data_IF_241716106001
#
_entry.id   IF_241716106001
#
_cell.length_a   1.000
_cell.length_b   1.000
_cell.length_c   1.000
_cell.angle_alpha   90.00
_cell.angle_beta   90.00
_cell.angle_gamma   90.00
#
_symmetry.space_group_name_H-M   'P 1'
#
loop_
_entity.id
_entity.type
_entity.pdbx_description
1 polymer ?
#
# COMPACT_ATOMS: atom_id res chain seq x y z
N UNK A 1 -4.78 29.16 -17.53
CA UNK A 1 -5.19 28.29 -17.14
C UNK A 1 -4.80 27.17 -15.58
N UNK A 2 -6.28 27.44 -14.82
CA UNK A 2 -5.81 26.40 -13.67
C UNK A 2 -5.23 24.75 -13.98
N UNK A 3 -4.14 24.81 -13.68
CA UNK A 3 -3.54 23.75 -13.51
C UNK A 3 -4.80 22.69 -12.99
N UNK A 4 -4.93 21.41 -14.20
CA UNK A 4 -5.58 20.40 -13.38
C UNK A 4 -5.92 19.47 -12.55
N UNK A 5 -3.99 19.49 -12.21
CA UNK A 5 -3.32 18.40 -11.19
C UNK A 5 -3.17 19.55 -10.38
N UNK A 6 -3.38 18.82 -8.94
CA UNK A 6 -3.36 18.89 -7.63
C UNK A 6 -2.29 18.50 -6.79
N UNK A 7 -1.39 18.72 -5.76
CA UNK A 7 -1.52 18.00 -5.05
C UNK A 7 -1.77 18.18 -3.63
N UNK A 8 -2.75 17.03 -2.73
CA UNK A 8 -3.24 16.97 -1.81
C UNK A 8 -3.04 16.03 -0.97
N UNK A 9 -3.23 16.49 0.50
CA UNK A 9 -3.47 15.51 1.49
C UNK A 9 -4.28 14.99 1.93
N UNK A 10 -4.10 13.51 2.09
CA UNK A 10 -5.74 12.84 2.19
C UNK A 10 -4.52 11.56 3.38
N UNK A 11 -5.30 11.05 3.97
CA UNK A 11 -5.10 10.20 4.86
C UNK A 11 -4.60 8.95 4.38
N UNK A 12 -3.15 8.05 4.41
CA UNK A 12 -2.87 6.94 4.47
C UNK A 12 -3.50 5.58 4.99
N UNK A 13 -4.25 4.49 4.14
CA UNK A 13 -5.15 3.95 4.83
C UNK A 13 -4.52 3.38 5.57
N UNK A 14 -3.63 2.40 5.80
CA UNK A 14 -2.39 1.70 6.39
C UNK A 14 -2.43 2.45 7.94
N UNK A 15 -1.40 3.63 8.02
CA UNK A 15 -1.45 4.28 9.40
C UNK A 15 -2.31 5.10 9.95
N UNK A 16 -3.42 5.16 8.71
CA UNK A 16 -4.32 6.81 9.05
C UNK A 16 -3.80 7.71 9.09
N UNK A 17 -2.13 8.13 8.70
CA UNK A 17 -1.42 9.45 9.05
C UNK A 17 -1.38 10.31 8.44
N UNK A 18 -1.10 11.24 7.94
CA UNK A 18 -1.27 12.57 6.26
C UNK A 18 -0.16 11.78 5.36
N UNK A 19 -0.75 11.19 3.98
CA UNK A 19 -0.02 11.62 2.78
C UNK A 19 -0.17 12.52 1.84
N UNK A 20 1.23 12.90 0.77
CA UNK A 20 0.42 13.38 0.16
C UNK A 20 0.25 12.26 -1.58
N UNK A 21 -1.15 13.23 -2.11
CA UNK A 21 -1.07 12.66 -3.32
C UNK A 21 -1.26 13.57 -4.56
N UNK A 22 -1.29 13.17 -5.77
CA UNK A 22 -1.92 14.05 -6.83
C UNK A 22 -3.39 13.49 -7.48
N UNK A 23 -3.98 14.60 -7.59
CA UNK A 23 -5.27 14.57 -8.20
C UNK A 23 -5.28 14.91 -9.38
N UNK A 24 -5.66 14.65 -10.46
CA UNK A 24 -6.32 15.18 -11.63
C UNK A 24 -7.51 15.30 -11.64
N UNK A 25 -8.03 16.75 -11.79
CA UNK A 25 -9.28 17.21 -11.50
C UNK A 25 -10.10 17.21 -12.81
N UNK A 26 -9.53 17.33 -14.21
CA UNK A 26 -10.32 17.37 -15.61
C UNK A 26 -10.44 15.28 -15.82
N UNK A 27 -9.41 14.82 -15.67
CA UNK A 27 -9.30 13.30 -15.51
C UNK A 27 -9.41 13.11 -14.29
N UNK A 28 -10.91 12.39 -13.86
CA UNK A 28 -10.46 12.26 -12.21
C UNK A 28 -9.95 10.83 -11.62
N UNK A 29 -8.42 11.41 -11.68
CA UNK A 29 -7.68 10.02 -11.55
C UNK A 29 -6.89 10.58 -10.41
N UNK A 30 -6.57 9.51 -9.14
CA UNK A 30 -5.64 9.67 -7.98
C UNK A 30 -4.38 8.75 -8.04
N UNK A 31 -2.91 9.30 -8.16
CA UNK A 31 -2.04 9.41 -7.52
C UNK A 31 -1.14 9.07 -6.12
N UNK A 32 -0.62 8.20 -5.76
CA UNK A 32 -0.01 8.22 -4.94
C UNK A 32 1.27 9.05 -4.93
N UNK A 33 2.35 9.48 -4.07
CA UNK A 33 3.28 10.05 -4.38
C UNK A 33 4.32 8.86 -2.99
N UNK A 34 4.78 8.34 -3.97
CA UNK A 34 6.59 7.26 -3.46
C UNK A 34 7.51 8.05 -3.23
N UNK A 35 8.27 8.06 -2.32
CA UNK A 35 9.22 9.26 -2.46
C UNK A 35 10.93 7.68 -2.50
N UNK A 36 11.77 7.97 -3.32
CA UNK A 36 12.81 7.11 -3.19
C UNK A 36 14.39 7.72 -2.79
N UNK A 37 14.58 7.43 -1.35
CA UNK A 37 15.45 8.37 -0.63
C UNK A 37 16.69 7.42 -0.25
N UNK A 38 18.06 7.47 -0.37
CA UNK A 38 19.19 6.55 0.07
C UNK A 38 20.41 7.74 0.53
N UNK A 39 20.94 7.32 1.58
CA UNK A 39 21.70 7.94 1.94
C UNK A 39 22.58 8.40 0.86
N UNK A 40 23.79 9.96 1.10
CA UNK A 40 24.82 9.89 0.33
C UNK A 40 24.84 9.87 -1.10
N UNK A 41 23.66 10.62 -1.23
CA UNK A 41 22.98 11.03 -2.54
C UNK A 41 22.98 12.28 -3.14
N UNK A 42 23.06 12.84 -4.00
CA UNK A 42 22.53 14.44 -4.96
C UNK A 42 22.59 14.30 -6.40
N UNK A 43 21.67 15.25 -6.60
CA UNK A 43 21.55 15.20 -8.03
C UNK A 43 22.29 16.83 -8.28
N UNK A 44 22.55 16.45 -9.92
CA UNK A 44 23.11 17.59 -10.61
C UNK A 44 22.06 17.63 -11.37
N UNK A 45 21.38 19.03 -11.10
CA UNK A 45 19.90 19.17 -12.27
C UNK A 45 20.79 21.16 -13.02
N UNK A 46 20.77 20.45 -13.71
CA UNK A 46 21.24 21.65 -15.23
C UNK A 46 23.15 21.98 -14.42
N UNK A 47 22.82 23.23 -13.77
CA UNK A 47 23.75 24.10 -13.53
C UNK A 47 23.60 24.71 -11.84
N UNK A 48 23.01 23.37 -11.59
CA UNK A 48 22.69 23.69 -10.05
C UNK A 48 22.51 22.07 -9.31
N UNK A 49 22.64 22.24 -8.16
CA UNK A 49 23.08 20.81 -6.83
C UNK A 49 22.04 20.99 -5.99
N UNK A 50 20.86 20.12 -6.42
CA UNK A 50 20.11 19.66 -5.70
C UNK A 50 20.39 18.74 -4.63
N UNK A 51 20.09 18.99 -2.85
CA UNK A 51 20.85 18.22 -1.86
C UNK A 51 20.06 16.87 -1.60
N UNK A 52 19.98 15.89 -1.09
CA UNK A 52 19.49 14.93 -0.43
C UNK A 52 19.26 14.17 -1.75
N UNK A 53 19.02 14.00 -3.02
CA UNK A 53 19.13 12.86 -4.05
C UNK A 53 17.22 12.18 -3.78
N UNK A 54 16.65 13.17 -3.60
CA UNK A 54 15.47 12.10 -3.22
C UNK A 54 14.96 12.48 -5.09
N UNK A 55 13.85 11.29 -5.25
CA UNK A 55 13.82 11.06 -6.31
C UNK A 55 12.03 10.55 -6.18
N UNK A 56 11.05 11.66 -6.64
CA UNK A 56 9.52 11.48 -6.32
C UNK A 56 9.08 10.48 -7.81
N UNK A 57 8.36 9.83 -7.21
CA UNK A 57 7.22 9.15 -7.96
C UNK A 57 5.98 9.01 -8.10
N UNK A 58 5.06 9.47 -9.06
CA UNK A 58 3.31 9.51 -9.06
C UNK A 58 3.59 7.92 -9.56
N UNK A 59 2.57 7.70 -8.91
CA UNK A 59 2.04 5.75 -9.46
C UNK A 59 0.73 6.20 -9.09
N UNK A 60 -0.19 5.38 -10.18
CA UNK A 60 -1.08 5.38 -9.89
C UNK A 60 -2.12 4.67 -8.76
N UNK A 61 -2.87 5.06 -8.29
CA UNK A 61 -3.52 4.17 -7.30
C UNK A 61 -4.60 3.99 -6.79
N UNK A 62 -5.25 2.92 -6.48
CA UNK A 62 -6.43 2.51 -6.31
C UNK A 62 -7.47 3.29 -5.08
N UNK A 63 -8.27 3.97 -5.97
CA UNK A 63 -8.94 4.53 -4.60
C UNK A 63 -9.88 4.00 -3.38
N UNK A 64 -10.05 2.88 -4.06
CA UNK A 64 -10.98 1.38 -3.27
C UNK A 64 -10.27 1.55 -1.85
N UNK A 65 -8.60 1.11 -1.35
CA UNK A 65 -8.15 1.18 -0.35
C UNK A 65 -8.26 2.30 0.68
N UNK A 66 -8.55 3.65 -0.10
CA UNK A 66 -8.57 5.02 0.56
C UNK A 66 -10.24 5.10 1.23
N UNK A 67 -11.20 4.49 0.15
CA UNK A 67 -12.49 4.35 0.64
C UNK A 67 -12.57 3.80 1.88
N UNK A 68 -12.02 2.30 1.97
CA UNK A 68 -11.99 0.94 2.83
C UNK A 68 -11.25 2.18 4.16
N UNK A 69 -10.37 2.89 4.32
CA UNK A 69 -10.24 3.19 5.74
C UNK A 69 -11.26 4.20 5.72
N UNK A 70 -12.34 4.79 5.28
CA UNK A 70 -13.70 5.66 5.98
C UNK A 70 -14.87 4.62 6.17
N UNK A 71 -14.88 3.39 5.14
CA UNK A 71 -15.96 2.20 5.67
C UNK A 71 -16.08 1.73 6.57
N UNK A 72 -14.27 1.46 6.76
CA UNK A 72 -14.21 0.88 8.27
C UNK A 72 -14.08 1.33 9.71
N UNK A 73 -14.17 2.92 9.53
CA UNK A 73 -14.18 4.03 10.14
C UNK A 73 -15.68 4.08 10.82
N UNK A 74 -16.76 4.57 9.69
CA UNK A 74 -18.34 4.35 9.85
C UNK A 74 -18.72 3.03 9.95
N UNK A 75 -18.18 2.20 9.67
CA UNK A 75 -18.91 0.77 10.49
C UNK A 75 -18.61 0.42 11.48
N UNK A 76 -18.21 1.03 13.04
CA UNK A 76 -18.54 1.21 14.12
C UNK A 76 -19.83 1.51 14.33
N UNK A 77 -20.13 2.13 13.46
CA UNK A 77 -21.75 2.79 14.13
C UNK A 77 -22.93 1.52 13.32
N UNK A 78 -22.17 0.53 12.36
CA UNK A 78 -23.10 -0.46 12.42
C UNK A 78 -24.50 -0.18 11.28
N UNK A 79 -24.21 0.94 10.95
CA UNK A 79 -25.61 1.78 9.93
C UNK A 79 -25.20 2.01 8.51
N UNK A 80 -26.72 1.35 7.50
CA UNK A 80 -25.66 1.82 6.28
C UNK A 80 -26.49 3.79 6.16
N UNK A 81 -25.55 4.22 5.53
CA UNK A 81 -24.83 5.70 5.88
C UNK A 81 -24.60 5.93 4.25
N UNK A 82 -25.14 7.29 3.81
CA UNK A 82 -24.66 7.64 2.21
C UNK A 82 -24.01 8.07 1.68
N UNK A 83 -22.88 8.13 1.08
CA UNK A 83 -21.67 8.09 1.12
C UNK A 83 -21.05 9.15 1.16
N UNK A 84 -22.14 10.14 1.14
CA UNK A 84 -21.19 11.57 1.24
C UNK A 84 -20.96 11.40 3.16
N UNK A 85 -21.98 10.97 3.68
CA UNK A 85 -21.41 10.80 5.43
C UNK A 85 -20.37 9.76 5.52
N UNK A 86 -20.20 9.05 5.25
CA UNK A 86 -19.12 7.78 5.10
C UNK A 86 -17.18 9.09 4.78
N UNK A 87 -17.56 9.53 4.01
CA UNK A 87 -16.50 10.19 3.05
C UNK A 87 -16.31 11.22 4.01
N UNK A 88 -16.33 11.93 5.58
CA UNK A 88 -16.02 12.88 6.18
C UNK A 88 -14.86 12.94 7.10
N UNK A 89 -13.92 14.09 6.90
CA UNK A 89 -13.06 14.08 8.02
C UNK A 89 -12.39 15.45 8.07
N UNK A 90 -12.47 15.83 9.22
CA UNK A 90 -12.11 16.89 9.66
C UNK A 90 -10.42 17.41 9.76
N UNK A 91 -9.80 16.19 9.93
CA UNK A 91 -7.97 16.19 9.83
C UNK A 91 -7.92 16.56 8.10
N UNK A 92 -8.65 15.62 7.56
CA UNK A 92 -8.31 15.89 5.79
C UNK A 92 -9.31 16.16 4.61
N UNK A 93 -9.85 17.61 5.18
CA UNK A 93 -11.12 17.88 4.32
C UNK A 93 -10.81 17.39 2.88
N UNK A 94 -9.73 17.29 2.07
CA UNK A 94 -10.20 17.02 0.66
C UNK A 94 -10.01 15.63 0.96
N UNK A 95 -10.84 15.02 1.32
CA UNK A 95 -11.30 13.60 0.96
C UNK A 95 -12.98 13.31 0.46
N UNK A 96 -13.45 14.44 0.49
CA UNK A 96 -14.50 15.28 -0.54
C UNK A 96 -14.03 14.80 -2.27
N UNK A 97 -12.73 14.83 -2.69
CA UNK A 97 -12.19 14.81 -3.75
C UNK A 97 -12.79 12.56 -4.38
N UNK A 98 -12.57 12.11 -3.33
CA UNK A 98 -12.55 11.03 -3.83
C UNK A 98 -14.21 10.75 -4.39
N UNK A 99 -15.19 11.45 -3.83
CA UNK A 99 -16.57 11.23 -4.57
C UNK A 99 -16.70 11.74 -5.95
N UNK A 100 -15.70 12.64 -6.22
CA UNK A 100 -15.72 12.57 -7.72
C UNK A 100 -14.70 11.57 -8.79
N UNK A 101 -14.67 10.78 -8.31
CA UNK A 101 -14.25 9.55 -9.01
C UNK A 101 -15.30 8.98 -9.76
N UNK A 102 -15.06 8.40 -11.29
CA UNK A 102 -15.36 7.76 -12.18
C UNK A 102 -15.86 6.13 -11.49
N UNK A 103 -17.41 6.13 -11.97
CA UNK A 103 -17.82 4.78 -11.60
C UNK A 103 -17.59 4.20 -10.34
N UNK A 104 -17.93 5.40 -9.38
CA UNK A 104 -17.58 5.05 -7.78
C UNK A 104 -18.52 3.71 -7.29
N UNK A 105 -19.80 3.48 -7.70
CA UNK A 105 -20.88 2.74 -7.49
C UNK A 105 -20.26 1.67 -7.48
N UNK A 106 -19.68 1.58 -8.87
CA UNK A 106 -18.87 -0.40 -9.11
C UNK A 106 -17.96 -0.94 -8.54
N UNK A 107 -16.97 0.60 -7.74
CA UNK A 107 -15.92 -0.07 -7.21
C UNK A 107 -16.59 0.04 -5.81
N UNK A 108 -17.56 0.81 -5.40
CA UNK A 108 -18.11 0.15 -3.90
C UNK A 108 -18.84 -1.09 -3.52
N UNK A 109 -19.31 -1.82 -4.63
CA UNK A 109 -20.12 -2.99 -4.75
C UNK A 109 -18.83 -4.11 -4.12
N UNK A 110 -17.49 -3.72 -4.44
CA UNK A 110 -16.65 -4.82 -4.15
C UNK A 110 -16.58 -5.28 -2.69
N UNK A 111 -16.83 -3.81 -2.02
CA UNK A 111 -16.18 -4.00 -0.49
C UNK A 111 -17.60 -3.60 0.28
N UNK A 112 -18.87 -3.13 -0.34
CA UNK A 112 -19.92 -2.56 0.72
C UNK A 112 -21.46 -3.53 0.07
N UNK A 113 -21.86 -3.55 1.30
CA UNK A 113 -23.71 -3.87 0.93
C UNK A 113 -24.34 -2.72 0.52
N UNK A 114 -25.09 -2.84 -0.49
CA UNK A 114 -26.01 -1.51 -1.00
C UNK A 114 -27.06 -1.95 -0.71
N UNK A 115 -28.16 -0.54 0.33
CA UNK A 115 -29.24 -0.39 -0.04
C UNK A 115 -30.15 0.73 -0.31
N UNK A 116 -30.96 0.48 -1.36
CA UNK A 116 -31.62 1.46 -2.15
C UNK A 116 -32.92 2.12 -1.21
N UNK A 117 -32.92 3.51 -0.95
CA UNK A 117 -34.24 4.04 -0.46
C UNK A 117 -34.42 5.04 -1.15
N UNK A 118 -35.87 5.50 -1.41
CA UNK A 118 -36.52 7.00 -2.21
C UNK A 118 -35.10 7.10 -3.30
N UNK A 119 -34.69 6.06 -3.77
CA UNK A 119 -33.93 6.57 -4.73
C UNK A 119 -32.74 6.83 -4.26
N UNK A 120 -31.84 7.07 -3.12
CA UNK A 120 -31.08 6.93 -2.34
C UNK A 120 -30.03 5.78 -1.90
N UNK A 121 -28.96 5.41 -2.49
CA UNK A 121 -28.33 4.57 -2.34
C UNK A 121 -27.31 5.04 -0.61
N UNK A 122 -27.56 3.84 0.31
CA UNK A 122 -26.80 4.08 1.66
C UNK A 122 -26.04 2.59 1.28
N UNK A 123 -24.76 2.81 2.33
CA UNK A 123 -23.61 2.16 2.33
C UNK A 123 -23.27 1.47 3.06
N UNK A 124 -22.88 -0.17 3.34
CA UNK A 124 -22.56 -0.47 5.10
C UNK A 124 -21.09 -1.60 4.65
N UNK A 125 -19.91 -1.05 5.05
CA UNK A 125 -19.19 -2.23 5.24
C UNK A 125 -19.02 -3.51 5.27
N UNK A 126 -18.61 -4.61 4.25
CA UNK A 126 -18.73 -5.46 4.71
C UNK A 126 -17.33 -6.41 4.55
N UNK A 127 -17.21 -7.12 5.51
CA UNK A 127 -15.99 -7.93 5.74
C UNK A 127 -15.50 -9.11 4.82
N UNK A 128 -16.70 -9.75 4.55
CA UNK A 128 -16.53 -10.89 3.68
C UNK A 128 -16.21 -10.36 2.07
N UNK A 129 -17.13 -9.34 1.89
CA UNK A 129 -16.63 -8.86 0.51
C UNK A 129 -15.50 -8.32 0.41
N UNK A 130 -15.00 -7.48 0.89
CA UNK A 130 -13.71 -6.65 1.05
C UNK A 130 -12.41 -8.22 1.06
N UNK A 131 -12.41 -9.23 1.86
CA UNK A 131 -11.49 -10.10 1.74
C UNK A 131 -11.78 -10.79 0.46
N UNK A 132 -12.72 -10.87 -0.48
CA UNK A 132 -12.59 -11.72 -1.59
C UNK A 132 -12.72 -10.64 -2.55
N UNK A 133 -12.47 -9.18 -2.18
CA UNK A 133 -11.69 -8.70 -3.25
C UNK A 133 -10.15 -8.33 -3.28
N UNK A 134 -9.96 -8.45 -1.68
CA UNK A 134 -8.36 -8.13 -1.66
C UNK A 134 -7.86 -9.84 -1.89
N UNK A 135 -8.29 -10.89 -1.84
CA UNK A 135 -7.61 -12.23 -2.71
C UNK A 135 -7.45 -11.64 -4.05
N UNK A 136 -8.71 -11.37 -4.66
CA UNK A 136 -8.05 -10.99 -6.20
C UNK A 136 -7.20 -9.97 -6.25
N UNK A 137 -7.14 -9.13 -5.66
CA UNK A 137 -5.50 -8.29 -5.64
C UNK A 137 -4.58 -8.73 -5.15
N UNK A 138 -4.44 -9.61 -4.36
CA UNK A 138 -3.28 -10.39 -4.12
C UNK A 138 -2.70 -11.55 -4.75
N UNK A 139 -3.66 -11.94 -5.83
CA UNK A 139 -3.48 -12.80 -7.38
C UNK A 139 -3.51 -11.30 -8.40
N UNK A 140 -3.63 -10.73 -8.18
CA UNK A 140 -3.07 -9.99 -9.52
C UNK A 140 -1.82 -9.05 -8.98
N UNK A 141 -1.37 -9.00 -8.11
CA UNK A 141 0.26 -8.55 -7.72
C UNK A 141 1.42 -9.62 -8.06
N UNK A 142 0.25 -10.97 -7.53
CA UNK A 142 1.39 -12.20 -7.64
C UNK A 142 1.67 -12.26 -8.98
N UNK A 143 0.74 -12.04 -9.60
CA UNK A 143 0.51 -12.20 -11.44
C UNK A 143 2.10 -11.24 -11.94
N UNK A 144 1.81 -9.83 -11.52
CA UNK A 144 2.56 -8.88 -11.96
C UNK A 144 3.87 -9.08 -11.36
N UNK A 145 3.99 -9.82 -9.92
CA UNK A 145 5.70 -9.89 -9.88
C UNK A 145 6.19 -10.61 -10.30
N UNK A 146 5.10 -11.92 -11.16
CA UNK A 146 5.71 -13.16 -11.83
C UNK A 146 6.22 -12.57 -13.27
N UNK A 147 5.50 -11.59 -13.64
CA UNK A 147 5.96 -10.63 -15.05
C UNK A 147 6.73 -10.10 -14.93
N UNK A 148 7.38 -9.27 -14.18
CA UNK A 148 8.86 -8.50 -13.43
C UNK A 148 9.80 -8.87 -13.34
N UNK A 149 9.34 -10.26 -13.17
CA UNK A 149 10.59 -11.01 -12.89
C UNK A 149 11.23 -10.78 -11.76
N UNK A 150 10.42 -10.20 -9.74
CA UNK A 150 10.94 -9.64 -8.65
C UNK A 150 11.44 -10.93 -8.19
N UNK A 151 12.27 -11.21 -7.48
CA UNK A 151 12.56 -11.88 -6.25
C UNK A 151 12.90 -12.00 -5.17
N UNK A 152 11.34 -13.04 -4.68
CA UNK A 152 10.44 -13.36 -3.55
C UNK A 152 10.73 -13.85 -2.41
N UNK A 153 12.25 -14.66 -2.80
CA UNK A 153 12.86 -15.39 -1.72
C UNK A 153 13.25 -15.08 -1.01
N UNK A 154 12.94 -15.75 0.26
CA UNK A 154 13.98 -15.08 1.58
C UNK A 154 15.05 -15.32 1.89
N UNK A 155 15.78 -15.31 0.83
CA UNK A 155 17.01 -14.67 1.29
C UNK A 155 17.83 -13.79 -0.16
N UNK A 156 17.78 -12.67 -0.03
CA UNK A 156 17.65 -11.65 -1.20
C UNK A 156 19.45 -12.07 -1.48
N UNK A 157 19.64 -12.79 -2.32
CA UNK A 157 21.11 -12.69 -1.91
C UNK A 157 21.18 -11.28 -3.71
N UNK A 158 22.45 -10.73 -3.40
CA UNK A 158 22.40 -9.72 -4.33
C UNK A 158 22.70 -10.40 -5.73
N UNK A 159 22.15 -9.53 -6.84
CA UNK A 159 22.51 -9.32 -8.19
C UNK A 159 23.69 -9.66 -9.02
N UNK A 160 24.73 -9.18 -7.77
CA UNK A 160 26.11 -9.44 -8.07
C UNK A 160 26.63 -10.76 -7.75
N UNK A 161 26.28 -11.97 -7.17
CA UNK A 161 26.41 -12.96 -6.98
C UNK A 161 25.53 -14.56 -7.61
N UNK A 162 25.60 -14.65 -8.73
CA UNK A 162 25.06 -15.70 -9.82
C UNK A 162 25.94 -16.39 -9.43
N UNK A 163 26.12 -17.75 -8.47
CA UNK A 163 27.09 -19.33 -8.56
C UNK A 163 25.66 -19.67 -8.70
N UNK A 164 25.75 -20.89 -9.82
CA UNK A 164 24.87 -21.46 -10.14
C UNK A 164 24.56 -22.60 -9.48
N UNK A 165 22.74 -22.62 -9.17
CA UNK A 165 21.76 -23.99 -9.58
C UNK A 165 20.44 -23.66 -9.90
N UNK A 166 19.67 -23.93 -10.17
CA UNK A 166 18.24 -23.43 -10.34
C UNK A 166 17.90 -24.25 -9.11
N UNK A 167 18.06 -24.22 -7.59
CA UNK A 167 16.96 -25.06 -6.91
C UNK A 167 15.22 -24.69 -7.12
N UNK A 168 14.64 -25.15 -7.92
CA UNK A 168 13.44 -25.53 -8.10
C UNK A 168 12.36 -25.84 -7.20
N UNK A 169 12.12 -25.03 -6.26
CA UNK A 169 10.96 -24.16 -5.91
C UNK A 169 10.58 -23.04 -5.81
N UNK A 170 10.82 -22.04 -6.33
CA UNK A 170 9.91 -20.51 -6.26
C UNK A 170 8.74 -21.58 -5.74
N UNK A 171 8.17 -21.22 -4.74
CA UNK A 171 7.21 -21.80 -4.08
C UNK A 171 6.24 -20.71 -4.07
N UNK A 172 5.16 -20.99 -5.08
CA UNK A 172 3.69 -19.91 -5.60
C UNK A 172 3.33 -19.47 -3.87
N UNK A 173 3.76 -20.15 -2.70
CA UNK A 173 3.22 -19.76 -1.58
C UNK A 173 4.47 -18.31 -1.16
N UNK A 174 5.46 -18.36 -1.22
CA UNK A 174 6.25 -16.90 -1.27
C UNK A 174 5.64 -16.01 -1.99
N UNK A 175 5.77 -16.21 -3.54
CA UNK A 175 5.03 -15.40 -3.90
C UNK A 175 3.49 -14.85 -3.33
N UNK A 176 3.09 -15.12 -2.75
CA UNK A 176 1.71 -15.05 -1.82
C UNK A 176 1.56 -14.34 -0.93
N UNK A 177 3.55 -14.75 -0.22
CA UNK A 177 3.52 -13.99 1.19
C UNK A 177 3.87 -12.25 0.56
N UNK A 178 4.92 -13.06 -0.25
CA UNK A 178 5.29 -11.12 -0.58
C UNK A 178 4.25 -10.44 -1.46
N UNK A 179 3.53 -10.47 -2.31
CA UNK A 179 1.95 -10.31 -2.59
C UNK A 179 1.07 -9.66 -1.41
N UNK A 180 1.11 -10.14 -0.29
CA UNK A 180 0.19 -10.30 0.97
C UNK A 180 1.20 -8.75 1.68
N UNK A 181 2.46 -9.05 1.73
CA UNK A 181 3.20 -8.11 2.44
C UNK A 181 3.24 -6.53 1.66
N UNK A 182 3.22 -6.37 0.50
CA UNK A 182 2.61 -5.52 -0.51
C UNK A 182 1.65 -4.95 -0.18
N UNK A 183 0.47 -5.32 0.03
CA UNK A 183 -0.83 -4.89 0.12
C UNK A 183 -1.57 -4.86 1.65
N UNK A 184 -0.50 -5.47 2.47
CA UNK A 184 -0.35 -4.81 3.96
C UNK A 184 -0.43 -3.42 4.09
N UNK A 185 0.84 -2.72 3.29
CA UNK A 185 1.33 -1.82 3.60
C UNK A 185 0.09 -0.68 2.89
N UNK A 186 -1.29 -0.99 2.57
CA UNK A 186 -2.34 -0.25 2.16
C UNK A 186 -3.43 -0.71 2.85
N UNK A 187 -3.28 -1.37 3.31
CA UNK A 187 -5.07 -1.83 4.14
C UNK A 187 -4.68 -2.06 6.27
N UNK A 188 -5.24 -1.71 6.58
CA UNK A 188 -5.34 -1.51 8.65
C UNK A 188 -4.71 -3.02 8.71
N UNK A 189 -4.23 -2.86 10.07
CA UNK A 189 -3.11 -4.02 10.55
C UNK A 189 -4.35 -4.76 10.86
N UNK A 190 -5.59 -4.98 11.10
CA UNK A 190 -6.72 -5.79 11.56
C UNK A 190 -7.05 -6.42 10.22
N UNK A 191 -6.87 -5.86 9.46
CA UNK A 191 -7.61 -6.35 8.18
C UNK A 191 -6.35 -7.11 7.30
N UNK A 192 -5.28 -6.51 7.53
CA UNK A 192 -3.97 -7.58 7.52
C UNK A 192 -3.73 -9.17 7.87
N UNK A 193 -4.24 -9.04 9.19
CA UNK A 193 -4.19 -10.24 9.93
C UNK A 193 -5.55 -11.35 9.44
N UNK A 194 -6.81 -10.85 9.01
CA UNK A 194 -8.00 -11.27 8.64
C UNK A 194 -7.40 -11.88 7.14
N UNK A 195 -6.96 -11.01 6.29
CA UNK A 195 -6.70 -11.93 4.82
C UNK A 195 -5.55 -12.77 4.82
N UNK A 196 -4.34 -12.67 6.20
CA UNK A 196 -3.16 -13.76 5.81
C UNK A 196 -3.94 -15.04 6.65
N UNK A 197 -4.61 -15.33 7.60
CA UNK A 197 -6.14 -16.21 7.91
C UNK A 197 -6.59 -16.82 6.90
N UNK A 198 -7.51 -15.99 6.09
CA UNK A 198 -8.05 -16.21 5.03
C UNK A 198 -7.22 -16.84 3.68
N UNK A 199 -6.37 -16.15 3.68
CA UNK A 199 -4.84 -16.94 2.52
C UNK A 199 -4.52 -18.41 2.79
N UNK A 200 -4.73 -18.67 4.47
CA UNK A 200 -3.58 -20.21 4.71
C UNK A 200 -2.43 -19.57 4.92
N UNK A 201 -1.66 -18.52 5.19
CA UNK A 201 -0.49 -18.20 4.78
C UNK A 201 0.29 -18.31 6.44
N UNK A 202 1.30 -19.24 6.31
CA UNK A 202 2.50 -19.60 7.16
C UNK A 202 2.09 -18.41 8.36
N UNK A 203 2.17 -18.91 9.78
CA UNK A 203 2.53 -17.97 10.50
C UNK A 203 4.00 -17.27 10.25
N UNK A 204 4.22 -16.06 10.39
CA UNK A 204 5.53 -15.68 10.24
C UNK A 204 6.05 -16.26 11.61
N UNK A 205 7.39 -16.64 11.85
CA UNK A 205 8.13 -17.35 12.20
C UNK A 205 8.19 -16.54 13.92
N UNK A 206 8.32 -16.87 14.45
CA UNK A 206 8.47 -16.07 15.93
C UNK A 206 9.77 -15.53 16.09
N UNK A 207 9.91 -13.81 15.99
CA UNK A 207 11.36 -12.97 15.85
C UNK A 207 12.17 -14.37 16.80
N UNK A 208 13.19 -14.55 15.81
CA UNK A 208 14.26 -15.24 16.17
C UNK A 208 15.39 -14.14 17.17
N UNK A 209 15.83 -14.17 18.70
CA UNK A 209 16.80 -13.51 18.91
C UNK A 209 17.52 -13.04 17.66
N UNK A 210 18.13 -12.32 17.33
CA UNK A 210 19.04 -11.74 16.81
C UNK A 210 20.24 -12.36 17.02
N UNK A 211 21.29 -13.00 16.36
CA UNK A 211 22.36 -14.01 16.49
C UNK A 211 23.24 -12.87 17.37
N UNK A 212 24.15 -12.63 18.57
CA UNK A 212 24.79 -11.68 19.13
C UNK A 212 25.85 -11.53 18.26
N UNK A 213 26.32 -10.01 18.05
CA UNK A 213 26.69 -9.37 17.20
C UNK A 213 27.78 -9.81 17.74
N UNK A 214 28.80 -10.52 16.35
CA UNK A 214 30.42 -10.16 16.94
C UNK A 214 31.30 -9.00 17.32
N UNK A 215 31.69 -9.23 18.25
CA UNK A 215 32.43 -7.76 19.03
C UNK A 215 33.80 -7.94 18.29
N UNK A 216 34.22 -6.78 17.52
CA UNK A 216 35.07 -6.92 16.53
C UNK A 216 36.13 -6.26 17.52
N UNK A 217 37.10 -7.48 17.72
CA UNK A 217 38.41 -7.21 18.73
C UNK A 217 38.76 -6.15 18.36
N UNK A 218 39.06 -5.12 19.18
CA UNK A 218 39.88 -3.88 19.41
C UNK A 218 41.12 -4.26 18.50
N UNK A 219 42.08 -4.08 18.00
CA UNK A 219 42.93 -3.78 17.28
C UNK A 219 43.61 -2.72 18.36
N UNK A 220 44.48 -3.16 19.05
CA UNK A 220 45.46 -2.14 20.22
C UNK A 220 46.57 -2.09 19.27
N UNK A 221 46.65 -0.83 18.73
CA UNK A 221 47.93 -0.07 18.43
C UNK A 221 48.77 0.82 19.83
N UNK A 222 50.33 -0.14 19.31
CA UNK A 222 51.64 0.88 20.08
C UNK A 222 51.46 -0.22 21.43
N UNK A 223 53.20 -0.79 21.84
CA UNK A 223 54.13 -0.12 21.80
C UNK A 223 55.60 -1.00 21.74
N UNK A 224 56.08 -1.09 20.58
CA UNK A 224 57.82 -1.07 21.25
C UNK A 224 58.83 -0.61 19.63
#
# INVERSE_FOLDING_TARGET
>A
MKSGLMFVKLVNPCSGEGAIYLFNVCLPQLFEIKVFKEKNHSWFINESVQSGGLLHFATPMDPLFLLLHYLIKADREGKFQPLEQVVMDDMFPNCILLLKLPELEKLLRHVTEEKEIDKKKYYKYSKEKTLKWLEKKVNQTMAALKTNNVNVGARVRSTAFFSGDPVSSDKEEDYICYAHGLISDYIPKELSDDLSKYLKLPEPPASVPNPPSKVAAQRQKRDK
#
